data_IF_567206778606
#
_entry.id   IF_567206778606
#
_cell.length_a   1.000
_cell.length_b   1.000
_cell.length_c   1.000
_cell.angle_alpha   90.00
_cell.angle_beta   90.00
_cell.angle_gamma   90.00
#
_symmetry.space_group_name_H-M   'P 1'
#
loop_
_entity.id
_entity.type
_entity.pdbx_description
1 polymer ?
#
# COMPACT_ATOMS: atom_id res chain seq x y z
N UNK A 1 -8.80 -23.85 33.40
CA UNK A 1 -10.43 -23.51 33.20
C UNK A 1 -10.10 -22.02 32.98
N UNK A 2 -10.31 -21.70 31.44
CA UNK A 2 -11.39 -21.01 30.36
C UNK A 2 -11.46 -19.87 30.97
N UNK A 3 -11.59 -18.56 30.02
CA UNK A 3 -11.30 -18.34 28.58
C UNK A 3 -11.13 -17.03 27.77
N UNK A 4 -10.22 -17.27 27.00
CA UNK A 4 -10.52 -17.36 25.49
C UNK A 4 -10.51 -16.24 25.19
N UNK A 5 -9.18 -14.90 25.26
CA UNK A 5 -9.03 -13.76 24.68
C UNK A 5 -9.56 -14.25 23.01
N UNK A 6 -10.61 -13.11 22.56
CA UNK A 6 -10.79 -13.61 20.90
C UNK A 6 -9.77 -12.99 20.34
N UNK A 7 -9.72 -14.09 19.33
CA UNK A 7 -8.74 -13.51 17.95
C UNK A 7 -10.25 -13.20 17.30
N UNK A 8 -10.03 -11.81 17.41
CA UNK A 8 -10.69 -10.49 16.06
C UNK A 8 -10.22 -10.71 14.64
N UNK A 9 -10.60 -12.32 14.06
CA UNK A 9 -10.43 -11.99 12.87
C UNK A 9 -10.61 -10.80 12.03
N UNK A 10 -9.93 -9.83 11.78
CA UNK A 10 -10.36 -8.54 10.99
C UNK A 10 -10.28 -9.18 9.91
N UNK A 11 -11.35 -9.56 8.77
CA UNK A 11 -11.46 -9.89 7.65
C UNK A 11 -10.99 -8.93 6.85
N UNK A 12 -9.63 -9.04 6.10
CA UNK A 12 -9.17 -7.85 5.31
C UNK A 12 -10.32 -7.23 4.26
N UNK A 13 -10.23 -5.73 4.56
CA UNK A 13 -11.19 -4.93 3.41
C UNK A 13 -10.73 -4.78 2.30
N UNK A 14 -10.98 -4.96 1.28
CA UNK A 14 -10.95 -4.21 -0.19
C UNK A 14 -10.67 -2.61 -0.18
N UNK A 15 -9.82 -2.53 -1.08
CA UNK A 15 -9.59 -0.60 -0.74
C UNK A 15 -10.63 -0.29 -1.43
N UNK A 16 -10.99 -1.04 -2.69
CA UNK A 16 -11.90 0.01 -4.12
C UNK A 16 -10.68 0.48 -4.86
N UNK A 17 -12.12 1.29 -5.90
CA UNK A 17 -11.25 1.90 -7.10
C UNK A 17 -10.17 3.29 -6.65
N UNK A 18 -9.45 3.18 -7.04
CA UNK A 18 -8.53 3.02 -8.53
C UNK A 18 -7.86 1.09 -8.37
N UNK A 19 -7.37 0.99 -7.23
CA UNK A 19 -7.11 -0.53 -6.95
C UNK A 19 -7.50 -1.74 -6.78
N UNK A 20 -8.87 -1.95 -7.43
CA UNK A 20 -9.38 -3.05 -7.58
C UNK A 20 -9.72 -4.04 -8.60
N UNK A 21 -8.63 -3.75 -9.34
CA UNK A 21 -8.39 -4.68 -10.47
C UNK A 21 -8.82 -6.15 -10.60
N UNK A 22 -9.55 -6.74 -11.05
CA UNK A 22 -10.16 -8.50 -11.13
C UNK A 22 -8.63 -9.15 -11.62
N UNK A 23 -7.74 -8.61 -12.72
CA UNK A 23 -6.80 -8.94 -13.30
C UNK A 23 -5.54 -8.70 -12.55
N UNK A 24 -5.61 -8.09 -11.84
CA UNK A 24 -4.54 -7.74 -10.79
C UNK A 24 -3.56 -9.30 -10.92
N UNK A 25 -1.99 -9.17 -10.13
CA UNK A 25 -1.54 -10.18 -10.11
C UNK A 25 -0.59 -10.61 -8.67
N UNK A 26 -0.91 -9.24 -7.73
CA UNK A 26 -0.85 -9.45 -6.56
C UNK A 26 -1.51 -8.08 -5.85
N UNK A 27 -1.39 -8.81 -4.72
CA UNK A 27 -2.56 -8.04 -3.64
C UNK A 27 -1.24 -7.39 -2.44
N UNK A 28 -1.50 -6.41 -2.30
CA UNK A 28 -0.81 -5.53 -1.50
C UNK A 28 -1.38 -5.58 0.05
N UNK A 29 -1.48 -5.93 1.13
CA UNK A 29 -2.29 -5.48 2.58
C UNK A 29 -1.57 -4.69 3.19
N UNK A 30 -1.81 -3.76 3.68
CA UNK A 30 -1.76 -2.58 4.93
C UNK A 30 -1.69 -3.57 6.18
N UNK A 31 -1.22 -2.86 6.91
CA UNK A 31 -1.13 -2.81 8.13
C UNK A 31 -2.22 -2.38 9.32
N UNK A 32 -3.00 -2.11 8.54
CA UNK A 32 -4.29 -1.39 9.24
C UNK A 32 -6.22 -2.74 7.97
N UNK A 33 -5.35 -3.60 7.80
CA UNK A 33 -6.06 -5.09 7.00
C UNK A 33 -6.92 -4.81 5.73
N UNK A 34 -5.95 -3.48 4.83
CA UNK A 34 -6.60 -2.59 3.65
C UNK A 34 -5.69 -3.85 2.90
N UNK A 35 -6.68 -4.68 1.80
CA UNK A 35 -6.14 -5.37 0.35
C UNK A 35 -6.68 -4.27 -0.86
N UNK A 36 -5.27 -3.94 -1.35
CA UNK A 36 -4.56 -3.45 -2.93
C UNK A 36 -4.40 -4.48 -3.96
N UNK A 37 -5.29 -4.04 -5.09
CA UNK A 37 -4.79 -5.28 -6.04
C UNK A 37 -4.67 -4.38 -7.08
N UNK A 38 -2.84 -4.73 -7.60
CA UNK A 38 -2.50 -4.73 -7.89
C UNK A 38 -1.52 -5.24 -8.83
N UNK A 39 -0.81 -4.47 -10.14
CA UNK A 39 0.06 -5.19 -10.86
C UNK A 39 1.65 -5.28 -10.40
N UNK A 40 2.65 -6.35 -10.39
CA UNK A 40 3.82 -5.92 -10.50
C UNK A 40 4.25 -5.36 -11.27
N UNK A 41 4.22 -5.14 -12.78
CA UNK A 41 4.83 -4.66 -13.51
C UNK A 41 5.03 -3.69 -13.11
N UNK A 42 3.50 -2.55 -12.82
CA UNK A 42 4.14 -1.38 -12.59
C UNK A 42 4.38 -0.93 -11.31
N UNK A 43 4.52 -1.88 -10.55
CA UNK A 43 4.84 -1.85 -9.33
C UNK A 43 6.75 -2.09 -9.63
N UNK A 44 7.08 -2.70 -10.25
CA UNK A 44 8.67 -2.96 -10.61
C UNK A 44 9.04 -2.41 -11.72
N UNK A 45 8.13 -1.39 -12.29
CA UNK A 45 8.51 0.05 -12.85
C UNK A 45 9.06 1.25 -12.07
N UNK A 46 8.05 1.67 -10.86
CA UNK A 46 8.01 2.42 -10.03
C UNK A 46 9.12 2.17 -9.19
N UNK A 47 9.72 1.12 -8.67
CA UNK A 47 10.21 0.84 -7.86
C UNK A 47 11.43 -0.73 -7.67
N UNK A 48 13.12 -0.16 -7.95
CA UNK A 48 13.60 -1.13 -7.64
C UNK A 48 13.41 -2.28 -6.79
N UNK A 49 13.30 -2.19 -5.54
CA UNK A 49 12.89 -2.55 -4.28
C UNK A 49 11.82 -3.93 -5.07
N UNK A 50 10.47 -3.40 -5.76
CA UNK A 50 9.52 -4.62 -5.52
C UNK A 50 10.27 -5.22 -6.85
N UNK A 51 10.59 -4.99 -8.00
CA UNK A 51 11.34 -5.21 -8.96
C UNK A 51 12.15 -6.52 -8.87
N UNK A 52 13.17 -6.47 -7.56
CA UNK A 52 13.96 -7.26 -6.87
C UNK A 52 12.80 -8.17 -6.16
N UNK A 53 12.00 -7.72 -5.26
CA UNK A 53 11.31 -8.83 -4.55
C UNK A 53 10.34 -9.70 -5.41
N UNK A 54 9.65 -9.14 -6.90
CA UNK A 54 9.09 -10.02 -7.53
C UNK A 54 10.10 -11.04 -7.90
N UNK A 55 11.36 -10.77 -8.72
CA UNK A 55 12.25 -10.98 -9.28
C UNK A 55 12.58 -12.95 -8.51
N UNK A 56 12.20 -13.05 -7.56
CA UNK A 56 12.74 -14.22 -6.87
C UNK A 56 11.49 -15.12 -6.72
N UNK A 57 12.12 -16.72 -7.03
CA UNK A 57 10.80 -17.14 -6.86
C UNK A 57 9.88 -17.53 -5.43
N UNK A 58 9.59 -17.19 -5.28
CA UNK A 58 8.83 -17.67 -3.99
C UNK A 58 8.15 -19.50 -4.20
N UNK A 59 8.85 -20.29 -3.49
CA UNK A 59 8.98 -21.25 -3.38
C UNK A 59 7.47 -21.31 -2.34
N UNK A 60 6.41 -22.07 -2.92
CA UNK A 60 4.86 -22.01 -2.50
C UNK A 60 5.43 -22.94 -1.73
N UNK A 61 4.92 -22.60 -0.07
CA UNK A 61 4.26 -24.21 0.76
C UNK A 61 3.46 -24.64 0.33
N UNK A 62 3.90 -25.98 0.12
CA UNK A 62 2.80 -26.80 -0.88
C UNK A 62 1.94 -27.44 0.28
N UNK A 63 1.50 -26.87 1.59
CA UNK A 63 0.88 -27.41 2.27
C UNK A 63 0.16 -26.36 2.84
N UNK A 64 -0.25 -24.99 2.46
CA UNK A 64 -1.63 -24.25 2.95
C UNK A 64 -3.14 -24.86 2.23
N UNK A 65 -3.80 -25.93 2.79
CA UNK A 65 -4.81 -25.76 2.16
C UNK A 65 -6.20 -25.30 3.28
N UNK A 66 -5.17 -24.20 3.83
CA UNK A 66 -6.07 -22.96 4.55
C UNK A 66 -6.08 -21.73 3.47
N UNK A 67 -5.70 -21.22 2.26
CA UNK A 67 -5.32 -20.61 1.12
C UNK A 67 -6.77 -19.97 0.97
N UNK A 68 -7.26 -18.93 1.58
CA UNK A 68 -8.21 -17.59 1.30
C UNK A 68 -8.45 -17.70 -0.38
N UNK A 69 -9.51 -17.45 -0.48
CA UNK A 69 -10.47 -17.15 -1.77
C UNK A 69 -9.76 -16.86 -3.28
N UNK A 70 -8.46 -16.37 -2.89
CA UNK A 70 -7.85 -15.37 -4.04
C UNK A 70 -6.41 -16.21 -4.17
N UNK A 71 -5.85 -16.95 -5.24
CA UNK A 71 -4.92 -17.09 -5.59
C UNK A 71 -3.68 -16.41 -5.54
N UNK A 72 -3.81 -14.99 -6.00
CA UNK A 72 -3.47 -13.80 -5.86
C UNK A 72 -1.90 -14.06 -4.80
N UNK A 73 -0.49 -13.53 -4.98
CA UNK A 73 0.48 -13.61 -3.70
C UNK A 73 -0.12 -12.12 -2.74
N UNK A 74 -0.24 -12.24 -1.49
CA UNK A 74 -0.06 -11.69 -0.71
C UNK A 74 1.08 -11.06 0.15
N UNK A 75 0.84 -9.36 -0.37
CA UNK A 75 2.71 -8.73 0.34
C UNK A 75 2.00 -8.08 1.18
N UNK A 76 2.81 -8.35 2.51
CA UNK A 76 2.09 -7.64 4.24
C UNK A 76 3.20 -6.74 3.71
N UNK A 77 2.47 -5.20 4.11
CA UNK A 77 3.37 -3.76 4.17
C UNK A 77 3.25 -3.65 5.53
N UNK A 78 4.11 -2.73 5.63
CA UNK A 78 4.52 -1.91 6.78
C UNK A 78 3.21 -0.33 7.10
N UNK A 79 2.96 -0.20 6.15
CA UNK A 79 2.62 1.03 5.86
C UNK A 79 0.88 0.87 5.67
N UNK A 80 0.53 1.83 6.38
CA UNK A 80 -1.27 2.10 6.65
C UNK A 80 -1.75 2.25 5.16
N UNK A 81 -3.17 2.08 5.13
CA UNK A 81 -4.06 1.99 3.82
C UNK A 81 -3.63 3.62 3.12
N UNK A 82 -3.83 4.16 3.75
CA UNK A 82 -3.94 6.17 3.45
C UNK A 82 -2.33 6.40 2.67
N UNK A 83 -1.33 6.08 3.30
CA UNK A 83 0.22 5.89 3.25
C UNK A 83 0.35 5.35 2.04
N UNK A 84 0.15 3.90 1.67
CA UNK A 84 -0.18 3.22 0.22
C UNK A 84 -0.85 3.83 -1.03
N UNK A 85 -1.80 4.09 -0.20
CA UNK A 85 -2.89 4.59 -1.44
C UNK A 85 -2.25 6.22 -2.13
N UNK A 86 -1.69 6.75 -0.94
CA UNK A 86 -0.88 7.82 -1.79
C UNK A 86 0.49 7.76 -2.29
N UNK A 87 1.19 6.26 -2.31
CA UNK A 87 2.57 5.87 -2.73
C UNK A 87 1.99 5.61 -4.15
N UNK A 88 0.62 4.73 -4.15
CA UNK A 88 0.34 4.42 -5.69
C UNK A 88 -0.07 5.21 -6.77
N UNK A 89 -0.35 6.20 -5.96
CA UNK A 89 -0.71 6.94 -6.50
C UNK A 89 -0.09 8.00 -7.63
N UNK A 90 1.57 7.78 -7.34
CA UNK A 90 2.20 8.16 -7.65
C UNK A 90 2.84 7.12 -9.09
N UNK A 91 2.35 5.63 -8.79
CA UNK A 91 2.80 4.93 -9.94
C UNK A 91 1.37 4.44 -10.96
N UNK A 92 0.54 4.57 -10.59
CA UNK A 92 -0.58 4.65 -11.16
C UNK A 92 -1.48 5.69 -12.26
N UNK A 93 -1.74 5.42 -13.44
CA UNK A 93 -2.23 6.94 -13.87
C UNK A 93 -4.42 7.31 -13.33
N UNK A 94 -3.71 7.51 -12.05
CA UNK A 94 -5.10 8.50 -10.90
C UNK A 94 -4.70 9.45 -10.70
N UNK A 95 -5.59 9.78 -10.02
CA UNK A 95 -5.79 11.69 -9.30
C UNK A 95 -4.43 11.78 -8.16
N UNK A 96 -3.41 12.50 -8.43
CA UNK A 96 -2.19 12.45 -7.83
C UNK A 96 -3.10 13.39 -6.35
N UNK A 97 -2.21 12.40 -5.23
CA UNK A 97 -3.12 12.72 -3.83
C UNK A 97 -2.59 14.22 -3.75
N UNK A 98 -3.77 14.82 -2.53
CA UNK A 98 -3.60 16.25 -1.94
C UNK A 98 -2.62 15.51 -0.47
N UNK A 99 -1.59 15.63 0.08
CA UNK A 99 -1.03 15.38 0.68
C UNK A 99 -1.48 16.28 2.28
N UNK A 100 -2.08 15.91 3.17
CA UNK A 100 -2.15 17.48 4.37
C UNK A 100 -1.17 17.01 5.29
N UNK A 101 -0.79 18.12 5.60
CA UNK A 101 0.31 18.19 7.43
C UNK A 101 1.45 17.35 6.97
N UNK A 102 2.30 17.66 8.16
CA UNK A 102 3.82 17.15 8.26
C UNK A 102 3.89 15.60 8.28
N UNK A 103 2.42 14.96 9.07
CA UNK A 103 3.29 13.94 9.51
C UNK A 103 2.47 12.47 8.26
N UNK A 104 1.48 12.72 7.27
CA UNK A 104 0.89 12.18 6.24
C UNK A 104 2.39 12.81 5.24
N UNK A 105 2.76 13.77 4.86
CA UNK A 105 3.81 14.08 3.73
C UNK A 105 4.82 12.66 4.57
N UNK A 106 5.62 13.02 5.79
CA UNK A 106 6.52 12.55 6.29
C UNK A 106 6.14 10.82 5.84
N UNK A 107 5.12 10.32 6.45
CA UNK A 107 4.76 8.87 5.92
C UNK A 107 5.32 8.20 4.48
N UNK A 108 4.33 8.97 3.81
CA UNK A 108 4.69 9.01 2.04
C UNK A 108 6.40 9.34 1.86
N UNK A 109 6.70 9.79 2.03
CA UNK A 109 8.51 10.28 1.94
C UNK A 109 9.20 9.27 2.70
N UNK A 110 9.18 8.69 3.64
CA UNK A 110 10.12 7.42 4.34
C UNK A 110 9.29 6.21 3.77
N UNK A 111 8.32 5.74 2.91
CA UNK A 111 7.82 4.79 2.15
C UNK A 111 8.22 5.28 0.58
N UNK A 112 8.09 6.37 0.70
CA UNK A 112 9.08 6.12 -1.27
C UNK A 112 10.44 6.10 -1.07
N UNK A 113 11.17 6.84 0.12
CA UNK A 113 12.17 6.39 0.27
C UNK A 113 12.68 4.73 0.61
N UNK A 114 11.97 3.93 1.42
CA UNK A 114 12.30 2.82 1.87
C UNK A 114 11.41 1.55 0.53
N UNK A 115 11.18 2.07 -0.54
CA UNK A 115 10.76 1.69 -1.59
C UNK A 115 11.44 2.24 -2.99
N UNK A 116 12.42 2.98 -2.67
CA UNK A 116 13.07 3.47 -3.79
C UNK A 116 12.57 3.92 -4.73
N UNK A 117 11.26 4.83 -4.63
CA UNK A 117 10.47 5.13 -5.45
C UNK A 117 10.82 6.71 -5.93
N UNK A 118 11.09 7.03 -7.28
CA UNK A 118 11.24 8.75 -7.65
C UNK A 118 9.62 9.21 -7.38
N UNK A 119 9.51 10.31 -6.28
CA UNK A 119 8.15 11.16 -6.46
C UNK A 119 8.43 12.47 -7.38
N UNK A 120 8.32 12.15 -8.46
CA UNK A 120 8.55 13.25 -9.51
C UNK A 120 7.52 14.19 -9.01
N UNK A 121 7.36 15.89 -8.42
CA UNK A 121 6.20 16.39 -8.27
C UNK A 121 5.36 16.38 -7.31
N UNK A 122 6.01 16.32 -6.07
CA UNK A 122 4.75 16.28 -4.88
C UNK A 122 4.45 17.82 -4.88
N UNK A 123 2.98 17.57 -4.53
CA UNK A 123 2.35 19.20 -4.48
C UNK A 123 2.00 19.15 -3.35
N UNK A 124 3.01 19.75 -2.48
CA UNK A 124 3.12 20.45 -1.42
C UNK A 124 2.56 21.38 -0.52
N UNK A 125 1.53 21.22 -0.34
CA UNK A 125 0.31 22.80 0.58
C UNK A 125 1.16 22.52 1.97
N UNK A 126 1.91 23.56 1.82
CA UNK A 126 2.01 24.33 3.27
C UNK A 126 0.29 24.68 3.81
N UNK A 127 -0.03 24.40 4.67
CA UNK A 127 -1.21 24.80 5.49
C UNK A 127 -0.99 26.37 5.12
N UNK A 128 -1.69 27.58 4.74
CA UNK A 128 -2.28 28.93 4.80
C UNK A 128 -2.27 28.88 6.26
N UNK A 129 -1.34 28.98 7.08
CA UNK A 129 -1.76 29.92 8.34
C UNK A 129 -2.68 31.07 8.03
N UNK A 130 -4.28 31.33 8.76
CA UNK A 130 -4.57 32.91 8.30
C UNK A 130 -3.37 33.56 8.75
N UNK A 131 -2.59 34.72 8.24
CA UNK A 131 -1.79 35.39 8.50
C UNK A 131 -2.64 36.16 9.30
N UNK A 132 -2.84 35.87 10.80
CA UNK A 132 -3.20 37.23 11.94
C UNK A 132 -2.81 38.37 11.55
N UNK A 133 -2.88 39.33 10.34
CA UNK A 133 -2.43 40.25 11.02
C UNK A 133 -3.25 41.18 11.46
N UNK A 134 -2.78 42.16 12.46
CA UNK A 134 -3.18 43.09 13.63
C UNK A 134 -3.68 43.10 14.76
#
# INVERSE_FOLDING_TARGET
MSTDTADNEQNPRAFGLPFDDSDADVIFRSSDQVDFYLYKNVLAKSSPVFKEMFSIPQSLPADDTKRTRDPRPIVNMAENSLTISSLLAFCYPTTRPQLEGLEEISAVLAAAKKYEMELSNIPLRLSTLPIVMG
#
